data_IF_132626717739
#
_entry.id   IF_132626717739
#
_cell.length_a   1.000
_cell.length_b   1.000
_cell.length_c   1.000
_cell.angle_alpha   90.00
_cell.angle_beta   90.00
_cell.angle_gamma   90.00
#
_symmetry.space_group_name_H-M   'P 1'
#
loop_
_entity.id
_entity.type
_entity.pdbx_description
1 polymer ?
#
# COMPACT_ATOMS: atom_id res chain seq x y z
N UNK A 1 11.66 -11.71 10.56
CA UNK A 1 11.38 -11.18 9.06
C UNK A 1 12.59 -11.76 8.67
N UNK A 2 12.58 -12.22 7.55
CA UNK A 2 13.62 -12.68 6.24
C UNK A 2 13.71 -11.86 5.13
N UNK A 3 14.92 -11.07 4.79
CA UNK A 3 14.76 -9.96 3.46
C UNK A 3 15.91 -10.16 3.25
N UNK A 4 16.13 -10.17 1.82
CA UNK A 4 17.12 -9.81 1.06
C UNK A 4 18.00 -8.51 1.28
N UNK A 5 18.96 -8.60 1.66
CA UNK A 5 20.02 -7.73 2.02
C UNK A 5 21.11 -7.57 1.81
N UNK A 6 21.00 -6.57 0.66
CA UNK A 6 22.70 -6.27 -0.18
C UNK A 6 23.66 -6.17 0.87
N UNK A 7 24.80 -7.27 0.87
CA UNK A 7 25.88 -7.32 0.71
C UNK A 7 27.09 -6.70 0.55
N UNK A 8 28.17 -6.03 0.85
CA UNK A 8 29.62 -5.64 0.44
C UNK A 8 30.19 -6.49 -0.89
N UNK A 9 30.45 -5.41 -1.93
CA UNK A 9 30.74 -6.33 -3.20
C UNK A 9 32.11 -7.45 -2.89
N UNK A 10 32.77 -6.84 -1.68
CA UNK A 10 33.91 -7.87 -1.84
C UNK A 10 33.68 -9.21 -0.80
N UNK A 11 32.49 -9.39 -0.58
CA UNK A 11 31.81 -10.71 0.14
C UNK A 11 31.68 -12.21 -0.87
N UNK A 12 32.13 -11.22 -2.50
CA UNK A 12 31.33 -12.30 -4.07
C UNK A 12 29.82 -12.77 -3.70
N UNK A 13 29.14 -12.20 -2.85
CA UNK A 13 27.77 -12.44 -3.24
C UNK A 13 27.05 -11.25 -3.19
N UNK A 14 26.33 -11.29 -4.07
CA UNK A 14 25.12 -9.79 -4.06
C UNK A 14 24.30 -9.32 -2.86
N UNK A 15 23.72 -10.91 -2.65
CA UNK A 15 23.12 -10.14 -1.55
C UNK A 15 22.61 -11.43 -0.77
N UNK A 16 22.27 -11.39 0.67
CA UNK A 16 22.17 -12.85 1.54
C UNK A 16 20.84 -12.40 2.28
N UNK A 17 20.18 -13.71 2.85
CA UNK A 17 18.68 -13.36 3.61
C UNK A 17 19.12 -13.90 4.72
N UNK A 18 18.70 -12.27 5.22
CA UNK A 18 18.99 -12.23 6.57
C UNK A 18 17.72 -11.70 7.95
N UNK A 19 17.73 -11.96 8.91
CA UNK A 19 16.39 -11.72 9.76
C UNK A 19 16.68 -10.12 10.27
N UNK A 20 15.72 -9.67 9.39
CA UNK A 20 15.96 -8.22 9.30
C UNK A 20 14.93 -7.28 10.12
N UNK A 21 14.39 -7.90 10.88
CA UNK A 21 13.27 -7.65 12.25
C UNK A 21 12.48 -8.13 12.87
N UNK A 22 11.54 -7.37 13.52
CA UNK A 22 10.36 -8.26 14.51
C UNK A 22 9.36 -7.17 13.89
N UNK A 23 7.91 -8.38 13.44
CA UNK A 23 6.61 -8.16 13.58
C UNK A 23 5.99 -8.33 14.70
N UNK A 24 5.06 -7.83 15.07
CA UNK A 24 4.05 -8.02 16.34
C UNK A 24 3.06 -8.07 15.26
N UNK A 25 2.03 -9.80 15.47
CA UNK A 25 0.29 -9.87 14.96
C UNK A 25 -0.11 -9.99 16.46
N UNK A 26 -1.59 -9.43 16.61
CA UNK A 26 -2.39 -9.24 17.46
C UNK A 26 -3.52 -9.66 17.28
N UNK A 27 -4.59 -9.93 17.79
CA UNK A 27 -6.20 -9.96 17.15
C UNK A 27 -7.42 -10.37 17.90
N UNK A 28 -8.14 -10.25 17.57
CA UNK A 28 -9.66 -10.91 18.33
C UNK A 28 -10.31 -12.02 17.10
N UNK A 29 -10.91 -12.94 17.20
CA UNK A 29 -11.20 -14.03 16.58
C UNK A 29 -12.70 -14.52 17.62
N UNK A 30 -13.85 -14.30 16.79
CA UNK A 30 -14.91 -14.84 17.17
C UNK A 30 -15.56 -15.59 16.28
N UNK A 31 -16.17 -16.40 17.14
CA UNK A 31 -16.84 -17.72 16.27
C UNK A 31 -17.96 -17.90 16.79
N UNK A 32 -19.31 -18.18 16.44
CA UNK A 32 -20.62 -18.49 16.81
C UNK A 32 -21.56 -19.60 15.85
N UNK A 33 -21.56 -20.27 16.88
CA UNK A 33 -22.20 -21.82 15.71
C UNK A 33 -23.76 -21.73 16.47
N UNK A 34 -24.67 -22.10 15.93
CA UNK A 34 -26.04 -22.11 16.18
C UNK A 34 -26.72 -22.88 15.11
N UNK A 35 -27.74 -23.57 16.03
CA UNK A 35 -28.67 -24.27 15.81
C UNK A 35 -29.88 -23.64 15.61
N UNK A 36 -30.68 -23.07 14.35
CA UNK A 36 -31.88 -22.41 14.62
C UNK A 36 -33.26 -22.68 14.75
N UNK A 37 -33.41 -23.69 13.79
CA UNK A 37 -34.33 -25.01 14.08
C UNK A 37 -33.32 -26.15 13.37
N UNK A 38 -34.28 -26.92 14.30
CA UNK A 38 -33.79 -28.46 14.15
C UNK A 38 -34.89 -29.47 14.73
N UNK A 39 -36.42 -29.83 13.34
CA UNK A 39 -37.10 -30.75 13.93
C UNK A 39 -37.01 -32.32 12.78
N UNK A 40 -37.94 -32.87 12.60
CA UNK A 40 -37.81 -34.13 11.83
C UNK A 40 -37.83 -34.01 10.37
N UNK A 41 -38.13 -32.96 10.19
CA UNK A 41 -38.16 -32.63 8.61
C UNK A 41 -37.48 -31.37 8.23
N UNK A 42 -37.05 -30.51 9.14
CA UNK A 42 -36.29 -29.66 8.55
C UNK A 42 -35.13 -29.19 9.70
N UNK A 43 -33.75 -28.59 8.99
CA UNK A 43 -32.62 -28.52 9.91
C UNK A 43 -32.19 -26.82 9.42
N UNK A 44 -32.05 -25.81 10.38
CA UNK A 44 -31.26 -24.62 9.70
C UNK A 44 -30.27 -24.34 10.91
N UNK A 45 -29.32 -24.18 10.51
CA UNK A 45 -27.52 -24.19 11.52
C UNK A 45 -26.93 -22.83 10.85
N UNK A 46 -26.62 -22.09 11.58
CA UNK A 46 -26.01 -20.87 11.28
C UNK A 46 -24.61 -20.78 11.61
N UNK A 47 -23.13 -20.87 11.36
CA UNK A 47 -22.09 -20.35 11.22
C UNK A 47 -21.75 -19.05 11.03
N UNK A 48 -21.09 -18.04 12.17
CA UNK A 48 -20.47 -17.29 11.83
C UNK A 48 -19.38 -16.86 12.34
N UNK A 49 -18.27 -16.24 11.33
CA UNK A 49 -16.76 -16.02 12.48
C UNK A 49 -16.43 -14.39 12.02
N UNK A 50 -15.78 -14.21 12.62
CA UNK A 50 -15.05 -12.74 12.35
C UNK A 50 -13.70 -12.61 13.28
N UNK A 51 -12.58 -12.09 12.66
CA UNK A 51 -10.97 -12.15 12.97
C UNK A 51 -10.76 -10.52 12.84
N UNK A 52 -10.39 -9.86 13.88
CA UNK A 52 -9.52 -8.57 13.66
C UNK A 52 -8.21 -8.92 14.08
N UNK A 53 -7.63 -8.51 13.27
CA UNK A 53 -6.10 -8.87 13.09
C UNK A 53 -4.92 -7.22 13.04
N UNK A 54 -4.47 -6.82 14.13
CA UNK A 54 -3.21 -5.82 13.85
C UNK A 54 -1.97 -6.35 13.97
N UNK A 55 -1.27 -5.46 12.51
CA UNK A 55 -0.18 -5.70 12.63
C UNK A 55 1.05 -4.74 13.08
N UNK A 56 1.60 -4.94 13.07
CA UNK A 56 2.68 -3.86 13.40
C UNK A 56 4.20 -4.06 13.18
N UNK A 57 5.49 -3.48 12.85
CA UNK A 57 6.30 -3.59 12.80
C UNK A 57 7.49 -2.76 13.59
N UNK A 58 7.75 -3.64 14.84
CA UNK A 58 8.82 -3.26 16.34
C UNK A 58 10.29 -2.86 15.78
N UNK A 59 10.73 -3.10 14.71
CA UNK A 59 12.44 -3.51 14.88
C UNK A 59 12.34 -3.69 13.44
N UNK A 60 13.63 -3.23 12.37
CA UNK A 60 13.99 -3.27 11.46
C UNK A 60 15.59 -3.61 11.68
N UNK A 61 16.47 -4.29 10.40
CA UNK A 61 17.90 -4.37 11.11
C UNK A 61 19.00 -3.02 10.79
N UNK A 62 19.86 -3.36 11.42
CA UNK A 62 20.61 -2.33 11.34
C UNK A 62 20.02 -0.89 11.85
N UNK A 63 19.24 -0.77 13.12
CA UNK A 63 18.43 0.12 13.44
C UNK A 63 18.00 1.54 12.47
N UNK A 64 17.57 0.29 11.02
CA UNK A 64 16.69 1.36 10.14
C UNK A 64 15.46 1.93 10.21
N UNK A 65 15.21 2.93 10.18
CA UNK A 65 13.52 3.46 10.57
C UNK A 65 12.46 2.95 9.31
N UNK A 66 13.04 2.56 8.49
CA UNK A 66 12.11 2.24 7.26
C UNK A 66 12.74 1.64 6.14
N UNK A 67 12.36 0.33 5.30
CA UNK A 67 12.69 -0.38 4.21
C UNK A 67 11.95 -0.12 3.61
N UNK A 68 12.53 0.11 2.41
CA UNK A 68 11.27 0.35 0.55
C UNK A 68 11.85 -1.35 0.04
N UNK A 69 10.37 -1.66 -0.40
CA UNK A 69 10.70 -3.01 -1.51
C UNK A 69 9.86 -2.08 -2.67
N UNK A 70 10.25 -2.67 -3.87
CA UNK A 70 9.85 -3.15 -5.32
C UNK A 70 8.89 -3.97 -5.59
N UNK A 71 7.49 -3.91 -5.75
CA UNK A 71 6.56 -4.57 -6.56
C UNK A 71 7.15 -5.32 -7.76
N UNK A 72 7.97 -6.54 -8.33
CA UNK A 72 8.45 -7.42 -9.24
C UNK A 72 7.05 -7.83 -10.17
N UNK A 73 6.21 -7.11 -10.90
CA UNK A 73 5.45 -7.80 -11.55
C UNK A 73 5.69 -8.45 -13.17
N UNK A 74 6.36 -7.38 -13.33
CA UNK A 74 7.39 -7.93 -14.79
C UNK A 74 8.48 -6.82 -15.00
N UNK A 75 9.73 -6.96 -16.08
CA UNK A 75 10.61 -6.25 -15.80
C UNK A 75 10.74 -4.94 -16.61
N UNK A 76 9.35 -4.67 -16.56
CA UNK A 76 9.25 -2.81 -16.52
C UNK A 76 9.02 -2.14 -15.90
N UNK A 77 8.20 -2.70 -14.86
CA UNK A 77 8.26 -2.29 -13.80
C UNK A 77 8.94 -2.69 -12.67
N UNK A 78 10.34 -3.16 -12.59
CA UNK A 78 11.13 -3.36 -11.39
C UNK A 78 11.72 -2.49 -10.55
N UNK A 79 11.56 -0.90 -11.34
CA UNK A 79 12.59 -0.14 -10.87
C UNK A 79 12.16 0.79 -9.58
N UNK A 80 10.64 0.55 -9.75
CA UNK A 80 9.53 1.58 -8.65
C UNK A 80 9.20 1.12 -7.29
N UNK A 81 9.76 1.81 -6.02
CA UNK A 81 9.23 1.18 -4.78
C UNK A 81 8.01 1.76 -4.42
N UNK A 82 7.17 0.26 -4.47
CA UNK A 82 6.04 0.66 -4.50
C UNK A 82 5.05 0.06 -2.58
N UNK A 83 6.34 -0.30 -2.00
CA UNK A 83 5.83 -0.92 -0.38
C UNK A 83 6.76 -0.20 0.30
N UNK A 84 6.14 0.07 1.27
CA UNK A 84 7.49 0.60 3.12
C UNK A 84 7.23 -0.41 4.27
N UNK A 85 7.96 -0.51 4.70
CA UNK A 85 8.30 -1.16 6.14
C UNK A 85 8.68 -0.17 6.90
N UNK A 86 7.43 0.55 7.52
CA UNK A 86 8.64 1.76 8.61
C UNK A 86 7.94 0.87 9.86
N UNK A 87 9.06 1.23 11.03
CA UNK A 87 8.74 0.80 12.31
C UNK A 87 7.59 1.41 13.22
N UNK A 88 6.89 0.96 13.40
CA UNK A 88 5.76 1.68 14.33
C UNK A 88 4.04 1.54 13.65
N UNK A 89 4.47 0.89 12.06
CA UNK A 89 3.17 0.65 11.79
C UNK A 89 3.35 -0.71 10.55
N UNK A 90 2.06 -0.96 10.07
CA UNK A 90 1.78 -2.21 9.79
C UNK A 90 3.13 -2.85 8.68
N UNK A 91 3.08 -4.15 8.44
CA UNK A 91 3.76 -3.90 7.16
C UNK A 91 2.35 -3.94 6.34
N UNK A 92 3.42 -4.13 4.54
CA UNK A 92 2.67 -3.81 3.87
C UNK A 92 2.12 -2.32 3.13
N UNK A 93 2.52 -1.42 4.00
CA UNK A 93 1.73 0.05 3.36
C UNK A 93 1.91 0.36 1.93
N UNK A 94 1.26 0.07 1.45
CA UNK A 94 1.86 1.51 -0.25
C UNK A 94 2.35 2.05 -0.04
N UNK A 95 3.16 2.83 -0.71
CA UNK A 95 4.10 3.63 -1.29
C UNK A 95 4.30 4.32 -2.05
N UNK A 96 3.64 5.74 -2.41
CA UNK A 96 3.54 6.25 -3.50
C UNK A 96 3.35 7.79 -3.35
N UNK A 97 2.87 8.38 -4.76
CA UNK A 97 2.26 9.68 -4.80
C UNK A 97 0.43 9.70 -4.06
N UNK A 98 0.45 11.14 -3.61
CA UNK A 98 -1.01 11.23 -3.37
C UNK A 98 -1.26 11.95 -4.91
N UNK A 99 -2.71 11.03 -5.59
CA UNK A 99 -2.94 11.58 -6.43
C UNK A 99 -4.35 12.90 -5.92
N UNK A 100 -4.23 13.58 -6.84
CA UNK A 100 -4.89 14.98 -6.71
C UNK A 100 -6.19 15.14 -7.97
N UNK A 101 -5.78 14.11 -9.20
CA UNK A 101 -6.55 14.07 -10.39
C UNK A 101 -5.70 14.80 -11.22
N UNK A 102 -6.15 15.43 -11.93
CA UNK A 102 -5.60 15.56 -13.32
C UNK A 102 -5.48 17.47 -13.89
N UNK A 103 -4.47 17.61 -14.19
CA UNK A 103 -3.71 19.13 -14.93
C UNK A 103 -5.51 19.75 -15.42
N UNK A 104 -5.53 20.68 -14.87
CA UNK A 104 -6.98 21.38 -15.44
C UNK A 104 -6.14 22.53 -16.66
N UNK A 105 -7.30 22.99 -17.18
CA UNK A 105 -6.93 23.89 -18.71
C UNK A 105 -6.73 25.55 -17.60
N UNK A 106 -7.31 25.55 -16.34
CA UNK A 106 -6.80 27.15 -15.47
C UNK A 106 -5.36 26.53 -14.83
N UNK A 107 -5.01 25.44 -15.09
CA UNK A 107 -3.42 25.30 -14.51
C UNK A 107 -2.37 26.29 -15.26
N UNK A 108 -3.04 26.67 -16.45
CA UNK A 108 -1.92 26.82 -17.57
C UNK A 108 -2.17 28.05 -18.22
N UNK A 109 -1.52 29.28 -18.64
CA UNK A 109 -1.58 30.24 -19.35
C UNK A 109 -1.74 30.04 -21.04
N UNK A 110 -2.57 30.24 -21.80
CA UNK A 110 -2.23 30.01 -23.26
C UNK A 110 -2.20 30.83 -24.45
N UNK A 111 -1.14 30.58 -24.58
CA UNK A 111 -0.28 31.97 -26.09
C UNK A 111 -0.97 30.96 -26.99
N UNK A 112 -1.47 31.84 -27.88
CA UNK A 112 -2.11 30.90 -29.42
C UNK A 112 -2.51 29.57 -29.00
N UNK A 113 -1.71 28.65 -29.79
CA UNK A 113 -1.94 26.92 -29.66
C UNK A 113 -1.30 26.37 -28.45
N UNK A 114 -0.77 27.50 -27.86
CA UNK A 114 0.78 26.32 -26.71
C UNK A 114 -0.46 26.85 -25.28
N UNK A 115 0.04 25.50 -24.59
CA UNK A 115 -0.71 25.95 -22.99
C UNK A 115 0.81 25.85 -21.99
N UNK A 116 1.30 26.70 -21.51
CA UNK A 116 2.55 26.87 -20.62
C UNK A 116 2.07 26.62 -19.03
N UNK A 117 2.79 25.81 -18.29
CA UNK A 117 1.80 25.71 -16.71
C UNK A 117 2.23 26.98 -16.01
N UNK A 118 1.51 27.49 -15.07
CA UNK A 118 1.49 28.50 -14.29
C UNK A 118 2.64 27.91 -13.67
N UNK A 119 3.25 29.17 -13.31
CA UNK A 119 4.83 29.11 -12.17
C UNK A 119 4.44 28.81 -10.63
N UNK A 120 3.24 28.51 -10.20
CA UNK A 120 2.64 28.43 -9.05
C UNK A 120 2.01 27.03 -9.15
N UNK A 121 2.00 26.27 -10.17
CA UNK A 121 1.67 24.91 -10.20
C UNK A 121 2.81 23.76 -10.23
N UNK A 122 2.60 23.15 -8.89
CA UNK A 122 3.70 21.91 -9.11
C UNK A 122 3.72 21.08 -10.05
N UNK A 123 4.88 20.94 -10.87
CA UNK A 123 5.00 19.92 -11.87
C UNK A 123 5.23 18.83 -11.43
N UNK A 124 5.31 17.16 -12.31
CA UNK A 124 5.91 15.95 -12.08
C UNK A 124 6.89 16.09 -13.35
N UNK A 125 8.12 15.46 -12.99
CA UNK A 125 9.13 15.40 -14.01
C UNK A 125 9.62 16.39 -15.00
N UNK A 126 8.96 17.22 -15.14
CA UNK A 126 9.23 18.04 -16.29
C UNK A 126 7.94 19.59 -16.46
N UNK A 127 8.21 20.77 -16.32
CA UNK A 127 7.55 21.94 -16.38
C UNK A 127 6.83 21.82 -17.96
N UNK A 128 7.80 21.78 -19.00
CA UNK A 128 7.62 22.18 -20.48
C UNK A 128 7.13 21.25 -21.21
N UNK A 129 6.55 19.72 -20.35
CA UNK A 129 5.93 18.36 -20.88
C UNK A 129 4.76 18.13 -20.02
N UNK A 130 4.41 19.51 -18.94
CA UNK A 130 3.42 19.39 -18.47
C UNK A 130 1.94 19.64 -19.51
N UNK A 131 0.66 18.39 -19.60
CA UNK A 131 0.01 18.97 -20.62
C UNK A 131 -1.10 19.25 -19.48
N UNK A 132 -2.56 19.78 -20.13
CA UNK A 132 -3.72 19.42 -19.35
C UNK A 132 -4.38 17.97 -19.71
N UNK A 133 -5.01 17.66 -18.48
CA UNK A 133 -5.19 16.53 -18.77
C UNK A 133 -4.20 15.31 -17.95
N UNK A 134 -2.70 15.31 -18.07
CA UNK A 134 -2.02 14.34 -17.30
C UNK A 134 -2.27 14.55 -15.80
N UNK A 135 -2.26 13.06 -15.59
CA UNK A 135 -2.14 13.24 -13.93
C UNK A 135 -1.28 14.18 -12.71
N UNK A 136 -2.26 14.81 -11.88
CA UNK A 136 -1.19 15.26 -11.06
C UNK A 136 -1.28 14.69 -9.97
N UNK A 137 -0.11 15.05 -9.00
CA UNK A 137 0.33 14.54 -8.00
C UNK A 137 0.34 15.75 -6.85
N UNK A 138 0.28 15.45 -5.82
CA UNK A 138 0.57 16.31 -4.52
C UNK A 138 1.73 16.97 -4.45
N UNK A 139 2.03 17.42 -4.37
CA UNK A 139 3.45 18.00 -3.80
C UNK A 139 3.80 18.75 -2.44
N UNK A 140 4.22 17.23 -1.62
CA UNK A 140 3.60 17.11 0.00
C UNK A 140 4.95 18.04 0.80
N UNK A 141 6.19 18.75 0.29
CA UNK A 141 7.38 19.56 0.51
C UNK A 141 6.95 20.99 0.16
N UNK A 142 6.36 21.03 -0.90
CA UNK A 142 5.99 22.44 -1.17
C UNK A 142 7.38 23.76 -1.98
N UNK A 143 7.93 22.31 -2.63
CA UNK A 143 9.25 22.78 -3.73
C UNK A 143 8.75 23.32 -5.05
N UNK A 144 7.52 22.40 -5.54
CA UNK A 144 7.45 22.64 -6.88
C UNK A 144 7.81 21.65 -7.98
N UNK A 145 8.03 21.20 -7.22
CA UNK A 145 8.61 19.84 -8.03
C UNK A 145 8.34 18.33 -7.44
N UNK A 146 7.26 17.71 -8.07
CA UNK A 146 6.84 16.59 -7.65
C UNK A 146 8.13 15.52 -8.12
N UNK A 147 8.48 14.65 -7.27
CA UNK A 147 9.42 13.97 -7.47
C UNK A 147 9.54 12.80 -5.99
N UNK A 148 10.68 12.29 -5.80
CA UNK A 148 10.47 10.83 -5.12
C UNK A 148 10.61 11.43 -3.07
N UNK A 149 10.74 12.64 -3.21
CA UNK A 149 10.63 13.40 -1.61
C UNK A 149 9.12 13.41 -1.53
N UNK A 150 7.86 13.72 -2.68
CA UNK A 150 6.80 13.62 -2.26
C UNK A 150 5.72 11.93 -2.05
N UNK A 151 6.64 10.96 -2.42
CA UNK A 151 6.20 9.99 -1.84
C UNK A 151 5.96 9.80 -0.63
N UNK A 152 4.80 9.14 -0.24
CA UNK A 152 4.20 8.77 0.93
C UNK A 152 3.32 7.51 1.59
N UNK A 153 2.87 7.07 2.33
CA UNK A 153 2.40 6.08 2.99
C UNK A 153 0.92 5.87 2.57
N UNK A 154 0.72 5.89 1.13
CA UNK A 154 -0.57 5.92 0.51
C UNK A 154 -1.89 4.64 0.89
N UNK A 155 -1.63 4.25 1.23
CA UNK A 155 -2.63 2.51 1.85
C UNK A 155 -2.34 1.41 2.46
N UNK A 156 -3.10 0.69 3.15
CA UNK A 156 -2.68 -0.51 3.85
C UNK A 156 -3.39 -1.76 2.80
N UNK A 157 -2.58 -2.60 2.13
CA UNK A 157 -3.09 -3.26 1.88
C UNK A 157 -3.95 -5.06 2.50
N UNK A 158 -3.69 -4.71 3.85
CA UNK A 158 -3.61 -5.61 5.36
C UNK A 158 -5.21 -5.20 5.17
N UNK A 159 -6.48 -5.62 5.74
CA UNK A 159 -7.69 -6.16 5.64
C UNK A 159 -7.68 -5.70 6.93
N UNK A 160 -9.04 -4.96 7.27
CA UNK A 160 -8.88 -4.75 9.37
C UNK A 160 -9.46 -5.56 10.18
N UNK A 161 -10.59 -6.28 9.09
CA UNK A 161 -11.78 -7.69 9.76
C UNK A 161 -11.75 -8.31 8.39
N UNK A 162 -11.59 -9.72 8.81
CA UNK A 162 -11.98 -10.66 7.85
C UNK A 162 -13.10 -11.47 8.36
N UNK A 163 -14.18 -12.11 7.67
CA UNK A 163 -15.49 -13.11 8.42
C UNK A 163 -15.88 -13.39 7.48
N UNK A 164 -16.85 -14.58 7.60
CA UNK A 164 -17.72 -15.61 7.13
C UNK A 164 -19.37 -15.79 7.84
N UNK A 165 -20.02 -15.85 6.85
CA UNK A 165 -21.33 -15.50 7.83
C UNK A 165 -21.88 -17.10 6.60
N UNK A 166 -22.43 -18.11 7.18
CA UNK A 166 -22.83 -19.56 6.80
C UNK A 166 -24.23 -19.77 7.01
N UNK A 167 -25.01 -19.97 6.12
CA UNK A 167 -26.82 -20.22 6.36
C UNK A 167 -26.23 -22.44 5.72
N UNK A 168 -26.54 -23.43 6.61
CA UNK A 168 -27.48 -24.68 5.82
C UNK A 168 -28.41 -24.70 6.38
N UNK A 169 -29.11 -25.12 5.50
CA UNK A 169 -30.64 -25.92 5.35
C UNK A 169 -30.43 -26.82 4.71
N UNK A 170 -31.08 -28.00 5.91
CA UNK A 170 -31.50 -29.65 5.27
C UNK A 170 -33.29 -29.52 5.38
N UNK A 171 -33.45 -30.28 4.32
CA UNK A 171 -35.05 -30.38 4.54
C UNK A 171 -35.12 -32.36 3.65
N UNK A 172 -35.80 -32.78 4.69
CA UNK A 172 -35.75 -34.35 4.58
C UNK A 172 -37.24 -35.08 4.54
#
# INVERSE_FOLDING_TARGET
MLLNTALPTSSGYFSAMKNVGKVRNQGIELTLNTTNIKNRHFSWTTNFNIAFNKNKVLELAENQSSLLSAAKFDQNYNSQYSYIAKVGYPMGMMYGFIYEGTYKYEDFDKVGDTYTLKRNVPYFSSESNTQPGMPKYADLNGDGIIDDNDRTMIGNGMPKHTGGFTNNFEYK
#
